data_IF_478225509072
#
_entry.id   IF_478225509072
#
_cell.length_a   1.000
_cell.length_b   1.000
_cell.length_c   1.000
_cell.angle_alpha   90.00
_cell.angle_beta   90.00
_cell.angle_gamma   90.00
#
_symmetry.space_group_name_H-M   'P 1'
#
loop_
_entity.id
_entity.type
_entity.pdbx_description
1 polymer ?
#
# COMPACT_ATOMS: atom_id res chain seq x y z
N UNK A 1 -15.65 3.85 15.37
CA UNK A 1 -15.51 2.71 16.58
C UNK A 1 -14.21 3.25 17.16
N UNK A 2 -14.98 2.96 18.54
CA UNK A 2 -13.56 3.25 19.76
C UNK A 2 -12.83 1.88 19.52
N UNK A 3 -11.32 1.94 19.40
CA UNK A 3 -10.43 1.15 19.96
C UNK A 3 -8.97 1.92 20.94
N UNK A 4 -9.09 0.71 21.57
CA UNK A 4 -7.45 1.16 22.16
C UNK A 4 -5.87 1.57 21.81
N UNK A 5 -5.55 2.45 21.52
CA UNK A 5 -4.76 2.14 21.09
C UNK A 5 -3.51 0.67 20.71
N UNK A 6 -3.53 0.21 21.70
CA UNK A 6 -2.84 -1.08 21.34
C UNK A 6 -3.58 -1.93 20.63
N UNK A 7 -4.90 -2.04 19.93
CA UNK A 7 -5.40 -2.60 18.84
C UNK A 7 -5.24 -1.89 17.73
N UNK A 8 -4.82 -0.77 17.65
CA UNK A 8 -3.99 -0.43 16.20
C UNK A 8 -3.23 -1.47 15.55
N UNK A 9 -3.78 -1.03 14.15
CA UNK A 9 -2.94 -1.88 12.71
C UNK A 9 -2.20 -1.00 11.88
N UNK A 10 -1.39 -1.44 11.38
CA UNK A 10 -0.96 -0.44 9.82
C UNK A 10 -2.47 -0.95 8.58
N UNK A 11 -2.71 -0.27 7.98
CA UNK A 11 -3.67 0.59 7.27
C UNK A 11 -5.49 0.86 7.86
N UNK A 12 -5.19 1.09 9.04
CA UNK A 12 -6.00 1.31 10.09
C UNK A 12 -6.23 2.85 9.74
N UNK A 13 -7.44 3.50 9.62
CA UNK A 13 -7.60 4.75 9.70
C UNK A 13 -8.43 5.16 10.83
N UNK A 14 -8.15 6.48 11.45
CA UNK A 14 -8.01 6.68 12.56
C UNK A 14 -8.60 8.52 12.76
N UNK A 15 -9.19 8.74 13.09
CA UNK A 15 -9.11 10.05 13.25
C UNK A 15 -8.67 10.79 14.62
N UNK A 16 -7.79 11.55 14.04
CA UNK A 16 -6.72 12.37 14.98
C UNK A 16 -7.15 13.60 14.62
N UNK A 17 -6.58 14.78 15.28
CA UNK A 17 -6.26 16.14 15.15
C UNK A 17 -7.53 16.84 14.45
N UNK A 18 -8.53 16.50 14.18
CA UNK A 18 -9.75 16.83 13.09
C UNK A 18 -9.47 16.47 11.82
N UNK A 19 -8.64 15.47 11.61
CA UNK A 19 -7.90 14.62 10.10
C UNK A 19 -8.10 13.38 10.24
N UNK A 20 -8.66 12.83 8.96
CA UNK A 20 -8.30 11.15 8.75
C UNK A 20 -7.00 11.10 8.30
N UNK A 21 -6.52 9.83 9.36
CA UNK A 21 -4.92 9.14 8.85
C UNK A 21 -5.04 8.33 8.75
N UNK A 22 -4.58 7.48 7.97
CA UNK A 22 -3.86 6.25 7.64
C UNK A 22 -2.83 5.75 8.44
N UNK A 23 -3.01 4.75 9.41
CA UNK A 23 -1.76 4.00 9.91
C UNK A 23 -0.58 3.79 8.61
N UNK A 24 0.95 4.23 8.73
CA UNK A 24 1.97 3.44 7.94
C UNK A 24 2.75 2.25 8.81
N UNK A 25 3.07 3.06 9.53
CA UNK A 25 3.75 1.90 11.14
C UNK A 25 3.58 2.21 11.90
N UNK A 26 3.84 1.10 12.81
CA UNK A 26 3.44 0.63 14.27
C UNK A 26 4.77 0.21 14.55
N UNK A 27 5.27 0.53 16.28
CA UNK A 27 5.96 -0.06 17.17
C UNK A 27 5.92 -0.06 18.32
N UNK A 28 5.63 -1.17 18.84
CA UNK A 28 4.99 -1.25 20.58
C UNK A 28 6.31 -0.98 21.31
N UNK A 29 6.53 -0.10 22.44
CA UNK A 29 7.29 0.28 22.92
C UNK A 29 6.75 -0.52 24.75
N UNK A 30 7.32 -1.18 25.33
CA UNK A 30 7.06 -1.31 26.88
C UNK A 30 8.60 -0.85 27.52
N UNK A 31 8.97 -0.01 27.87
CA UNK A 31 9.69 0.79 28.86
C UNK A 31 9.92 -0.60 30.10
N UNK A 32 10.99 -1.17 30.99
CA UNK A 32 10.82 -1.57 31.68
C UNK A 32 10.12 -0.60 33.23
N UNK A 33 10.22 0.45 33.25
CA UNK A 33 9.25 1.38 34.28
C UNK A 33 8.61 2.54 33.55
N UNK A 34 7.34 2.67 33.36
CA UNK A 34 6.50 3.56 32.95
C UNK A 34 4.91 2.81 32.41
N UNK A 35 3.85 3.12 31.74
CA UNK A 35 3.35 2.77 31.02
C UNK A 35 3.65 2.49 29.42
N UNK A 36 3.18 1.22 29.25
CA UNK A 36 3.36 1.12 27.51
C UNK A 36 2.80 1.73 26.21
N UNK A 37 3.65 2.12 25.08
CA UNK A 37 2.88 3.10 24.46
C UNK A 37 3.09 2.61 22.68
N UNK A 38 2.51 3.09 22.04
CA UNK A 38 2.50 2.82 20.67
C UNK A 38 2.77 4.12 20.42
N UNK A 39 4.03 3.69 19.07
CA UNK A 39 4.43 4.96 18.71
C UNK A 39 4.16 4.17 16.89
N UNK A 40 3.04 5.52 16.09
CA UNK A 40 2.53 5.20 14.87
C UNK A 40 2.97 6.80 14.11
N UNK A 41 3.59 6.27 12.72
CA UNK A 41 3.45 6.94 11.73
C UNK A 41 2.20 7.14 10.71
N UNK A 42 1.67 7.92 11.01
CA UNK A 42 0.30 8.37 10.28
C UNK A 42 0.94 9.37 9.08
N UNK A 43 -0.18 8.65 8.51
CA UNK A 43 -0.20 9.48 6.89
C UNK A 43 -1.33 9.99 6.49
N UNK A 44 -1.44 11.56 6.50
CA UNK A 44 -2.74 12.29 6.23
C UNK A 44 -3.60 11.85 4.59
N UNK A 45 -4.49 11.43 4.73
CA UNK A 45 -5.86 10.87 4.21
C UNK A 45 -5.85 11.69 2.91
N UNK A 46 -6.15 12.98 2.91
CA UNK A 46 -6.03 14.53 2.35
C UNK A 46 -5.18 15.09 1.76
N UNK A 47 -3.96 14.94 1.83
CA UNK A 47 -2.91 15.90 1.79
C UNK A 47 -1.48 15.10 1.97
N UNK A 48 -1.38 13.93 1.97
CA UNK A 48 -0.39 13.07 1.86
C UNK A 48 0.56 13.32 2.98
N UNK A 49 0.94 14.55 4.21
CA UNK A 49 1.64 14.83 5.26
C UNK A 49 1.74 13.40 5.99
N UNK A 50 2.58 13.39 6.74
CA UNK A 50 3.43 12.54 7.84
C UNK A 50 3.52 13.36 9.03
N UNK A 51 3.20 12.41 9.64
CA UNK A 51 2.86 12.42 11.40
C UNK A 51 3.18 11.84 12.39
N UNK A 52 4.25 11.29 13.50
CA UNK A 52 4.84 10.96 14.11
C UNK A 52 4.43 11.00 15.65
N UNK A 53 3.17 10.10 15.78
CA UNK A 53 2.36 10.46 16.98
C UNK A 53 2.66 9.08 18.41
N UNK A 54 2.66 9.34 19.40
CA UNK A 54 2.43 8.63 20.26
C UNK A 54 1.44 8.39 21.41
N UNK A 55 0.73 7.28 21.38
CA UNK A 55 -0.57 7.40 22.01
C UNK A 55 0.23 6.12 23.22
N UNK A 56 -0.32 6.57 24.23
CA UNK A 56 -0.38 5.47 25.82
C UNK A 56 -1.39 4.55 25.13
N UNK A 57 -0.69 2.99 25.52
CA UNK A 57 -1.57 1.82 25.04
C UNK A 57 -2.91 1.46 25.30
N UNK A 58 -3.96 2.33 26.70
CA UNK A 58 -4.76 2.53 26.81
C UNK A 58 -5.72 3.56 26.35
N UNK A 59 -5.00 3.89 25.58
CA UNK A 59 -5.76 5.56 25.03
C UNK A 59 -6.74 4.76 24.14
N UNK A 60 -7.78 5.83 24.33
CA UNK A 60 -9.25 5.52 23.24
C UNK A 60 -8.90 6.19 21.88
N UNK A 61 -9.22 5.43 20.94
CA UNK A 61 -8.73 6.21 19.19
C UNK A 61 -9.94 6.29 18.74
N UNK A 62 -10.50 6.69 17.63
CA UNK A 62 -11.58 6.16 16.70
C UNK A 62 -10.99 5.94 15.33
N UNK A 63 -11.63 4.45 15.81
CA UNK A 63 -11.40 3.64 14.44
C UNK A 63 -12.31 4.17 13.69
N UNK A 64 -12.35 4.57 12.07
CA UNK A 64 -12.55 4.75 11.28
C UNK A 64 -13.07 3.36 10.52
N UNK A 65 -14.36 2.85 9.82
CA UNK A 65 -14.01 2.32 8.90
C UNK A 65 -14.82 2.30 7.44
N UNK A 66 -14.16 1.79 6.61
CA UNK A 66 -13.98 2.39 5.32
C UNK A 66 -15.07 1.35 4.93
N UNK A 67 -15.86 1.81 3.75
CA UNK A 67 -16.51 0.84 3.04
C UNK A 67 -15.63 0.49 1.79
N UNK A 68 -15.63 -0.50 1.18
CA UNK A 68 -15.15 -1.39 -0.02
C UNK A 68 -15.41 -1.21 -1.06
N UNK A 69 -15.45 -0.81 -1.84
CA UNK A 69 -16.59 -1.25 -3.08
C UNK A 69 -15.48 -1.69 -4.58
N UNK A 70 -15.94 -2.49 -4.94
CA UNK A 70 -15.43 -3.02 -6.36
C UNK A 70 -15.72 -2.16 -7.54
N UNK A 71 -14.48 -1.73 -7.82
CA UNK A 71 -13.88 -0.78 -9.01
C UNK A 71 -13.45 -1.14 -10.45
N UNK A 72 -13.87 -0.60 -11.74
CA UNK A 72 -12.60 -1.36 -12.79
C UNK A 72 -12.14 0.55 -12.84
N UNK A 73 -10.64 -0.03 -13.18
CA UNK A 73 -9.81 1.48 -13.79
C UNK A 73 -10.06 1.20 -15.24
N UNK A 74 -10.58 2.65 -15.71
CA UNK A 74 -10.91 2.48 -17.12
C UNK A 74 -9.76 3.62 -17.41
N UNK A 75 -8.79 4.76 -17.30
CA UNK A 75 -8.04 5.29 -17.64
C UNK A 75 -7.56 6.33 -17.13
N UNK A 76 -6.23 6.82 -17.35
CA UNK A 76 -5.75 7.99 -16.65
C UNK A 76 -5.53 9.13 -17.36
N UNK A 77 -5.68 10.44 -17.38
CA UNK A 77 -5.64 11.60 -18.15
C UNK A 77 -4.95 12.65 -17.35
N UNK A 78 -3.55 12.66 -17.33
CA UNK A 78 -2.84 13.35 -16.82
C UNK A 78 -2.60 13.09 -15.16
N UNK A 79 -2.94 13.55 -14.21
CA UNK A 79 -2.51 13.16 -12.76
C UNK A 79 -3.99 12.56 -12.36
N UNK A 80 -5.08 12.54 -13.24
CA UNK A 80 -6.44 12.07 -12.69
C UNK A 80 -6.56 10.39 -13.11
N UNK A 81 -7.37 10.03 -12.52
CA UNK A 81 -7.75 8.67 -12.46
C UNK A 81 -9.10 8.37 -12.63
N UNK A 82 -9.66 7.67 -13.58
CA UNK A 82 -11.17 7.33 -13.52
C UNK A 82 -11.32 6.24 -13.43
N UNK A 83 -12.29 5.82 -12.32
CA UNK A 83 -12.81 4.36 -12.18
C UNK A 83 -14.00 4.20 -12.55
N UNK A 84 -14.65 3.07 -12.85
CA UNK A 84 -16.14 2.55 -12.65
C UNK A 84 -16.54 1.67 -11.80
N UNK A 85 -17.89 2.13 -10.59
CA UNK A 85 -18.04 0.85 -9.92
C UNK A 85 -18.78 -0.02 -10.85
N UNK A 86 -18.58 -1.41 -10.24
CA UNK A 86 -19.26 -2.43 -11.38
C UNK A 86 -20.05 -2.71 -10.74
N UNK A 87 -21.23 -2.36 -10.21
CA UNK A 87 -22.62 -2.12 -9.74
C UNK A 87 -23.54 -1.31 -10.49
N UNK A 88 -23.45 -0.19 -10.08
CA UNK A 88 -23.55 1.11 -10.29
C UNK A 88 -23.50 1.79 -11.82
N UNK A 89 -22.02 1.47 -12.56
CA UNK A 89 -21.43 1.71 -13.53
C UNK A 89 -21.25 3.24 -13.09
N UNK A 90 -21.41 3.70 -12.77
CA UNK A 90 -21.22 5.15 -12.11
C UNK A 90 -19.66 5.31 -12.21
N UNK A 91 -19.16 6.45 -12.88
CA UNK A 91 -17.79 6.80 -12.56
C UNK A 91 -17.52 7.83 -11.77
N UNK A 92 -15.80 7.77 -11.07
CA UNK A 92 -15.65 8.62 -10.12
C UNK A 92 -14.07 8.89 -10.39
N UNK A 93 -13.71 10.15 -10.17
CA UNK A 93 -12.06 10.78 -11.06
C UNK A 93 -11.44 10.91 -9.16
N UNK A 94 -10.38 10.07 -9.26
CA UNK A 94 -9.31 10.20 -7.97
C UNK A 94 -8.31 10.57 -8.71
N UNK A 95 -7.63 11.72 -8.28
CA UNK A 95 -5.90 12.16 -8.19
C UNK A 95 -5.03 11.28 -8.00
N UNK A 96 -3.74 11.34 -8.22
CA UNK A 96 -2.74 10.67 -7.87
C UNK A 96 -2.30 10.81 -6.69
N UNK A 97 -3.17 11.89 -5.62
CA UNK A 97 -2.75 12.11 -4.56
C UNK A 97 -3.17 10.70 -3.36
N UNK A 98 -4.50 10.33 -3.92
CA UNK A 98 -5.30 9.37 -3.37
C UNK A 98 -4.93 8.40 -3.55
N UNK A 99 -5.01 8.22 -5.43
CA UNK A 99 -4.32 6.92 -5.71
C UNK A 99 -3.18 6.24 -4.89
N UNK A 100 -2.27 6.91 -4.84
CA UNK A 100 -0.62 7.44 -4.58
C UNK A 100 -0.01 6.62 -5.86
N UNK A 101 1.67 7.35 -6.07
CA UNK A 101 2.41 6.84 -7.06
C UNK A 101 2.64 5.56 -7.27
N UNK A 102 2.68 4.52 -6.14
CA UNK A 102 2.99 3.01 -6.26
C UNK A 102 1.89 2.31 -7.15
N UNK A 103 0.87 2.87 -6.57
CA UNK A 103 -0.57 2.44 -6.90
C UNK A 103 -0.62 2.37 -8.28
N UNK A 104 -0.21 3.98 -9.03
CA UNK A 104 -0.78 4.40 -10.35
C UNK A 104 0.17 3.52 -11.30
N UNK A 105 0.91 2.95 -10.64
CA UNK A 105 2.20 2.24 -11.77
C UNK A 105 1.83 0.53 -11.83
N UNK A 106 0.65 0.23 -11.05
CA UNK A 106 0.48 -0.85 -11.39
C UNK A 106 -1.25 -1.08 -12.19
N UNK A 107 -1.66 0.22 -12.32
CA UNK A 107 -3.14 -0.18 -12.74
C UNK A 107 -3.16 0.37 -14.45
N UNK A 108 -3.84 -0.77 -14.67
CA UNK A 108 -3.82 -0.94 -16.34
C UNK A 108 -5.43 -1.06 -16.37
N UNK A 109 -5.25 -0.25 -18.24
CA UNK A 109 -7.21 -0.24 -18.39
C UNK A 109 -7.57 -1.57 -18.21
N UNK A 110 -8.85 -1.46 -17.44
CA UNK A 110 -9.64 -2.62 -17.28
C UNK A 110 -9.24 -3.25 -16.26
N UNK A 111 -8.05 -2.96 -15.27
CA UNK A 111 -7.84 -3.64 -13.98
C UNK A 111 -9.34 -3.60 -13.20
N UNK A 112 -9.23 -4.28 -12.23
CA UNK A 112 -10.27 -4.73 -11.19
C UNK A 112 -9.59 -4.06 -10.08
N UNK A 113 -10.19 -2.68 -9.23
CA UNK A 113 -9.33 -2.77 -7.98
C UNK A 113 -10.95 -2.46 -6.94
N UNK A 114 -10.68 -2.24 -5.59
CA UNK A 114 -11.38 -2.41 -4.58
C UNK A 114 -10.91 -0.86 -4.43
N UNK A 115 -12.08 0.01 -3.77
CA UNK A 115 -12.36 1.78 -3.79
C UNK A 115 -12.60 1.62 -2.75
N UNK A 116 -11.71 2.10 -1.35
CA UNK A 116 -12.29 2.47 0.10
C UNK A 116 -13.30 3.96 0.16
N UNK A 117 -13.99 3.76 0.73
CA UNK A 117 -14.82 5.06 1.01
C UNK A 117 -15.24 5.23 2.48
N UNK A 118 -15.23 6.46 2.72
CA UNK A 118 -15.73 7.13 3.67
C UNK A 118 -16.35 8.23 3.85
N UNK A 119 -18.13 8.33 4.48
CA UNK A 119 -18.70 9.27 4.33
C UNK A 119 -18.71 9.64 2.64
N UNK A 120 -19.07 8.29 1.93
CA UNK A 120 -18.96 8.83 0.29
C UNK A 120 -18.26 9.07 -0.63
N UNK A 121 -17.15 9.85 -0.03
CA UNK A 121 -15.98 9.87 -0.17
C UNK A 121 -14.68 8.80 -1.04
N UNK A 122 -14.28 8.74 -1.85
CA UNK A 122 -13.35 7.91 -2.17
C UNK A 122 -12.20 8.51 -1.47
N UNK A 123 -11.22 7.50 -0.75
CA UNK A 123 -10.04 7.67 -0.03
C UNK A 123 -8.84 7.01 -0.41
N UNK A 124 -8.67 5.85 -0.82
CA UNK A 124 -7.69 5.21 -1.32
C UNK A 124 -8.37 4.34 -2.54
N UNK A 125 -7.28 3.14 -3.01
CA UNK A 125 -7.24 2.45 -4.08
C UNK A 125 -6.43 1.34 -4.17
N UNK A 126 -7.65 0.34 -3.66
CA UNK A 126 -6.07 -0.80 -3.30
C UNK A 126 -6.38 -1.57 -4.85
N UNK A 127 -5.39 -2.16 -5.56
CA UNK A 127 -5.42 -2.68 -6.57
C UNK A 127 -5.42 -4.05 -6.35
N UNK A 128 -5.54 -5.34 -6.81
CA UNK A 128 -5.23 -7.01 -6.49
C UNK A 128 -3.89 -6.78 -5.63
N UNK A 129 -4.28 -8.05 -4.45
CA UNK A 129 -3.40 -7.90 -3.93
C UNK A 129 -1.84 -8.67 -4.21
N UNK A 130 -2.19 -9.28 -5.06
CA UNK A 130 -0.84 -9.93 -6.12
C UNK A 130 -1.62 -10.18 -7.90
N UNK A 131 -0.02 -9.04 -7.99
CA UNK A 131 0.17 -9.07 -9.86
C UNK A 131 1.09 -9.54 -10.36
N UNK A 132 1.14 -10.46 -11.70
CA UNK A 132 2.13 -10.75 -12.64
C UNK A 132 3.10 -9.60 -12.96
N UNK A 133 3.82 -9.24 -13.36
CA UNK A 133 4.89 -8.04 -13.63
C UNK A 133 6.25 -8.97 -14.03
N UNK A 134 6.75 -7.86 -15.19
CA UNK A 134 7.86 -8.35 -15.75
C UNK A 134 8.61 -7.88 -15.63
N UNK A 135 10.32 -8.70 -15.51
CA UNK A 135 11.63 -7.73 -15.09
C UNK A 135 12.12 -7.25 -15.89
N UNK A 136 12.13 -5.51 -15.82
CA UNK A 136 12.68 -5.13 -16.85
C UNK A 136 14.38 -5.22 -16.55
N UNK A 137 14.78 -4.75 -15.63
CA UNK A 137 16.28 -5.28 -15.46
C UNK A 137 16.60 -5.45 -13.60
N UNK A 138 17.61 -6.60 -13.91
CA UNK A 138 18.07 -6.60 -12.50
C UNK A 138 19.54 -6.85 -12.76
N UNK A 139 20.66 -7.32 -11.41
CA UNK A 139 21.55 -7.81 -11.39
C UNK A 139 22.08 -9.14 -12.24
N UNK A 140 23.04 -9.29 -12.74
CA UNK A 140 23.40 -10.63 -13.02
C UNK A 140 24.41 -11.37 -11.65
N UNK A 141 23.79 -12.48 -11.70
CA UNK A 141 24.65 -13.04 -10.38
C UNK A 141 25.88 -13.82 -11.10
N UNK A 142 26.99 -13.03 -10.72
CA UNK A 142 28.11 -14.17 -10.84
C UNK A 142 28.38 -15.47 -10.46
N UNK A 143 28.39 -16.73 -11.41
CA UNK A 143 29.23 -17.68 -10.62
C UNK A 143 30.30 -17.67 -10.22
N UNK A 144 30.26 -18.11 -8.71
CA UNK A 144 31.83 -17.96 -8.13
C UNK A 144 31.81 -16.79 -6.75
N UNK A 145 30.73 -16.30 -6.37
CA UNK A 145 30.72 -15.38 -5.26
C UNK A 145 29.30 -16.18 -4.24
N UNK A 146 30.04 -17.60 -3.78
CA UNK A 146 29.16 -18.29 -2.49
C UNK A 146 29.42 -17.00 -1.20
N UNK A 147 27.96 -17.15 -1.15
CA UNK A 147 27.52 -17.06 0.24
C UNK A 147 26.43 -15.53 0.48
N UNK A 148 25.52 -15.98 0.86
CA UNK A 148 24.57 -15.74 1.10
C UNK A 148 23.53 -15.27 -0.33
N UNK A 149 22.23 -16.28 0.17
CA UNK A 149 21.26 -15.91 -0.50
C UNK A 149 19.96 -14.49 0.01
N UNK A 150 21.68 -13.87 -0.38
CA UNK A 150 20.55 -12.12 -0.50
C UNK A 150 20.03 -11.88 -1.69
N UNK A 151 18.75 -11.38 -1.41
CA UNK A 151 18.01 -10.93 -2.03
C UNK A 151 18.76 -9.85 -2.94
N UNK A 152 18.37 -9.46 -4.40
CA UNK A 152 18.99 -8.73 -5.31
C UNK A 152 17.89 -7.49 -6.09
N UNK A 153 18.34 -6.40 -6.15
CA UNK A 153 17.35 -4.78 -6.80
C UNK A 153 17.03 -5.99 -8.08
N UNK A 154 15.64 -5.38 -8.23
CA UNK A 154 14.90 -5.66 -9.51
C UNK A 154 14.17 -4.58 -9.83
N UNK A 155 13.96 -4.09 -10.97
CA UNK A 155 13.31 -2.73 -11.72
C UNK A 155 12.26 -3.57 -12.14
N UNK A 156 10.57 -3.07 -12.39
CA UNK A 156 9.89 -3.93 -13.25
C UNK A 156 9.69 -3.24 -14.01
N UNK A 157 8.55 -3.70 -15.22
CA UNK A 157 8.49 -3.07 -16.52
C UNK A 157 7.69 -1.82 -16.34
N UNK A 158 6.96 -1.70 -15.07
CA UNK A 158 6.12 -0.65 -14.53
C UNK A 158 7.01 0.64 -13.82
N UNK A 159 8.01 0.12 -14.04
CA UNK A 159 8.84 1.18 -12.50
C UNK A 159 8.78 0.82 -11.21
N UNK A 160 8.61 0.40 -10.99
CA UNK A 160 8.18 -0.31 -9.18
C UNK A 160 9.41 -0.89 -9.22
N UNK A 161 10.57 -0.97 -7.82
CA UNK A 161 11.69 -1.54 -7.35
C UNK A 161 11.27 -2.62 -6.43
N UNK A 162 11.63 -3.91 -6.63
CA UNK A 162 11.50 -5.00 -5.82
C UNK A 162 12.69 -5.18 -5.55
N UNK A 163 12.83 -6.04 -4.77
CA UNK A 163 13.72 -7.24 -4.07
C UNK A 163 13.93 -8.60 -4.44
N UNK A 164 14.14 -9.62 -5.17
CA UNK A 164 14.22 -10.65 -5.96
C UNK A 164 15.40 -11.86 -5.49
N UNK A 165 15.01 -12.82 -5.60
CA UNK A 165 16.32 -13.98 -5.33
C UNK A 165 16.55 -14.07 -6.53
N UNK A 166 18.77 -14.18 -6.09
CA UNK A 166 19.48 -14.41 -6.96
C UNK A 166 19.12 -15.08 -8.62
N UNK A 167 18.09 -16.25 -8.59
CA UNK A 167 18.00 -16.87 -9.67
C UNK A 167 16.96 -16.55 -10.77
N UNK A 168 16.57 -15.39 -10.54
CA UNK A 168 15.52 -14.82 -10.74
C UNK A 168 16.23 -13.34 -11.85
N UNK A 169 16.04 -13.41 -13.55
CA UNK A 169 16.64 -12.82 -14.71
C UNK A 169 16.05 -11.48 -15.15
N UNK A 170 16.75 -10.61 -15.96
CA UNK A 170 15.69 -9.81 -16.72
C UNK A 170 15.16 -10.56 -17.77
N UNK A 171 13.88 -10.04 -17.62
CA UNK A 171 12.46 -10.48 -18.50
C UNK A 171 11.71 -11.98 -18.16
N UNK A 172 12.47 -12.12 -16.68
CA UNK A 172 11.27 -12.95 -16.05
C UNK A 172 10.10 -12.28 -15.53
N UNK A 173 9.01 -13.27 -15.95
CA UNK A 173 7.91 -12.45 -14.93
C UNK A 173 7.70 -13.06 -13.60
N UNK A 174 7.45 -12.38 -12.92
CA UNK A 174 7.20 -12.42 -11.08
C UNK A 174 6.02 -11.93 -10.93
N UNK A 175 5.57 -12.85 -9.55
CA UNK A 175 4.33 -12.61 -9.28
C UNK A 175 4.86 -12.09 -7.45
N UNK A 176 4.17 -10.47 -7.41
CA UNK A 176 4.56 -9.97 -6.52
C UNK A 176 3.22 -9.70 -5.81
N UNK A 177 3.28 -9.67 -4.43
CA UNK A 177 2.27 -8.33 -3.43
C UNK A 177 2.55 -7.15 -3.08
N UNK A 178 1.23 -6.38 -3.98
CA UNK A 178 1.31 -5.19 -4.41
C UNK A 178 1.50 -4.12 -3.16
N UNK A 179 1.03 -4.23 -2.34
CA UNK A 179 0.54 -3.68 -1.16
C UNK A 179 2.38 -3.25 -0.41
N UNK A 180 3.18 -4.49 -0.45
CA UNK A 180 4.06 -4.81 0.46
C UNK A 180 5.64 -4.80 -0.22
N UNK A 181 5.48 -4.10 -2.10
CA UNK A 181 6.18 -4.69 -2.74
C UNK A 181 7.20 -5.75 -2.40
N UNK A 182 6.78 -6.63 -2.60
CA UNK A 182 7.64 -7.82 -2.16
C UNK A 182 7.51 -9.19 -3.33
N UNK A 183 8.79 -9.85 -3.69
CA UNK A 183 8.42 -10.79 -4.12
C UNK A 183 7.43 -12.07 -3.89
N UNK A 184 6.66 -12.63 -4.42
CA UNK A 184 6.12 -13.95 -3.64
C UNK A 184 6.95 -15.22 -4.88
N UNK A 185 6.38 -15.54 -6.19
CA UNK A 185 7.64 -16.87 -6.68
C UNK A 185 7.86 -16.14 -8.44
N UNK A 186 8.39 -16.79 -9.35
CA UNK A 186 8.57 -16.94 -10.55
C UNK A 186 7.47 -17.38 -11.13
N UNK A 187 6.81 -16.61 -11.90
CA UNK A 187 5.56 -16.70 -13.03
C UNK A 187 5.52 -17.98 -13.77
N UNK A 188 5.01 -18.66 -14.17
CA UNK A 188 5.20 -19.52 -15.30
C UNK A 188 5.03 -19.09 -16.78
#
# INVERSE_FOLDING_TARGET
MKINANDLKIGNIIQHNNSLWKVAKLSHTQPGKGGAYIQAELKNISNQSKLNERFRSSESLEKIRAEEIDHQFLFRSGEDFTFMNNQTYEQIVMNIIQVNENTAKFLEDGMEVSIEFYDEKPMNVNPPESLTVQIAETEAVVKGQTASSSYKPALLTNGVRVTVPPHIETGDKIRINTSELTYIEKAK
#
